data_IF_019735613583
#
_entry.id   IF_019735613583
#
_cell.length_a   1.000
_cell.length_b   1.000
_cell.length_c   1.000
_cell.angle_alpha   90.00
_cell.angle_beta   90.00
_cell.angle_gamma   90.00
#
_symmetry.space_group_name_H-M   'P 1'
#
loop_
_entity.id
_entity.type
_entity.pdbx_description
1 polymer ?
#
# COMPACT_ATOMS: atom_id res chain seq x y z
N UNK A 1 7.02 -21.31 -4.87
CA UNK A 1 6.49 -20.82 -6.21
C UNK A 1 5.30 -21.09 -6.28
N UNK A 2 4.67 -22.61 -6.72
CA UNK A 2 3.06 -23.05 -7.16
C UNK A 2 2.20 -22.65 -6.20
N UNK A 3 2.20 -22.58 -4.93
CA UNK A 3 1.33 -22.18 -4.29
C UNK A 3 1.26 -20.34 -3.78
N UNK A 4 2.24 -19.46 -4.10
CA UNK A 4 2.15 -18.23 -4.37
C UNK A 4 1.80 -18.13 -5.82
N UNK A 5 2.08 -18.41 -7.16
CA UNK A 5 1.11 -18.56 -8.36
C UNK A 5 -0.48 -18.86 -7.89
N UNK A 6 -0.70 -19.60 -7.38
CA UNK A 6 -2.33 -20.43 -7.44
C UNK A 6 -3.13 -19.03 -6.58
N UNK A 7 -2.52 -18.60 -5.28
CA UNK A 7 -2.84 -17.02 -4.58
C UNK A 7 -2.45 -16.04 -5.92
N UNK A 8 -1.89 -16.19 -6.29
CA UNK A 8 -1.96 -14.88 -7.47
C UNK A 8 -3.20 -15.02 -8.54
N UNK A 9 -3.39 -16.47 -9.00
CA UNK A 9 -4.49 -16.35 -9.82
C UNK A 9 -5.94 -16.32 -9.31
N UNK A 10 -5.93 -16.26 -8.13
CA UNK A 10 -7.19 -16.22 -6.95
C UNK A 10 -7.69 -14.68 -6.33
N UNK A 11 -6.40 -13.75 -6.53
CA UNK A 11 -6.61 -12.57 -6.07
C UNK A 11 -7.64 -11.51 -6.68
N UNK A 12 -7.52 -11.63 -7.69
CA UNK A 12 -7.93 -10.52 -8.95
C UNK A 12 -9.67 -11.70 -9.52
N UNK A 13 -10.84 -11.15 -9.04
CA UNK A 13 -12.16 -11.34 -9.42
C UNK A 13 -12.24 -10.72 -10.93
N UNK A 14 -11.43 -9.86 -11.85
CA UNK A 14 -11.82 -9.56 -13.20
C UNK A 14 -10.48 -10.37 -14.04
N UNK A 15 -9.98 -10.87 -13.58
CA UNK A 15 -8.99 -11.80 -15.29
C UNK A 15 -8.02 -12.59 -14.10
N UNK A 16 -8.28 -13.89 -13.96
CA UNK A 16 -7.47 -14.76 -13.33
C UNK A 16 -6.07 -14.74 -14.54
N UNK A 17 -6.70 -14.75 -15.48
CA UNK A 17 -5.53 -14.93 -16.34
C UNK A 17 -4.42 -13.99 -16.61
N UNK A 18 -4.91 -12.85 -16.86
CA UNK A 18 -3.78 -11.55 -16.56
C UNK A 18 -3.43 -11.67 -15.20
N UNK A 19 -3.40 -11.97 -14.41
CA UNK A 19 -2.80 -12.24 -13.04
C UNK A 19 -1.37 -13.65 -13.12
N UNK A 20 -2.07 -14.58 -14.05
CA UNK A 20 -1.24 -15.58 -13.90
C UNK A 20 0.03 -14.99 -14.73
N UNK A 21 -0.41 -14.59 -16.20
CA UNK A 21 0.78 -13.69 -17.21
C UNK A 21 1.56 -12.80 -16.32
N UNK A 22 0.66 -11.71 -15.47
CA UNK A 22 2.12 -10.94 -14.66
C UNK A 22 2.97 -11.53 -13.71
N UNK A 23 2.53 -12.69 -13.23
CA UNK A 23 3.09 -13.62 -12.14
C UNK A 23 3.90 -14.19 -13.00
N UNK A 24 4.22 -15.09 -14.29
CA UNK A 24 4.72 -15.63 -14.90
C UNK A 24 6.10 -14.57 -15.31
N UNK A 25 5.48 -13.24 -15.96
CA UNK A 25 6.58 -12.26 -16.20
C UNK A 25 7.05 -11.89 -14.52
N UNK A 26 6.91 -11.48 -14.04
CA UNK A 26 7.71 -11.61 -12.68
C UNK A 26 8.47 -12.57 -12.34
N UNK A 27 8.24 -13.66 -12.09
CA UNK A 27 8.77 -15.28 -12.52
C UNK A 27 10.12 -15.10 -13.48
N UNK A 28 9.91 -14.95 -14.37
CA UNK A 28 11.18 -14.70 -15.79
C UNK A 28 11.78 -13.61 -15.52
N UNK A 29 11.57 -12.33 -15.08
CA UNK A 29 12.13 -11.06 -14.62
C UNK A 29 13.11 -11.47 -13.52
N UNK A 30 13.25 -12.65 -12.55
CA UNK A 30 13.30 -12.78 -11.08
C UNK A 30 14.37 -13.80 -11.56
N UNK A 31 14.58 -14.40 -12.73
CA UNK A 31 15.58 -15.68 -13.38
C UNK A 31 16.85 -14.70 -14.12
N UNK A 32 16.59 -13.16 -14.35
CA UNK A 32 18.41 -12.52 -14.81
C UNK A 32 18.51 -12.27 -13.55
N UNK A 33 20.19 -12.61 -14.21
CA UNK A 33 21.40 -12.34 -13.22
C UNK A 33 22.56 -13.80 -13.24
N UNK A 34 23.04 -13.79 -11.79
CA UNK A 34 23.73 -14.87 -11.71
C UNK A 34 23.42 -15.99 -10.53
N UNK A 35 23.03 -17.34 -11.45
CA UNK A 35 22.64 -18.48 -10.58
C UNK A 35 23.62 -18.50 -9.28
N UNK A 36 22.89 -18.37 -7.66
CA UNK A 36 24.03 -18.57 -6.78
C UNK A 36 24.82 -19.83 -6.53
N UNK A 37 23.87 -20.73 -6.82
CA UNK A 37 24.57 -22.16 -6.39
C UNK A 37 25.66 -22.76 -7.64
N UNK A 38 25.41 -22.60 -9.27
CA UNK A 38 25.89 -22.76 -10.18
C UNK A 38 27.16 -21.72 -11.14
N UNK A 39 26.89 -20.32 -10.47
CA UNK A 39 27.61 -18.97 -10.76
C UNK A 39 27.84 -18.72 -12.48
N UNK A 40 26.03 -19.42 -13.17
CA UNK A 40 26.04 -19.53 -14.46
C UNK A 40 25.22 -17.91 -14.65
N UNK A 41 25.73 -17.04 -15.22
CA UNK A 41 24.71 -16.55 -15.98
C UNK A 41 23.16 -16.51 -17.08
N UNK A 42 22.37 -15.80 -16.64
CA UNK A 42 21.13 -15.99 -17.08
C UNK A 42 20.68 -14.52 -17.47
N UNK A 43 20.09 -14.51 -18.68
CA UNK A 43 19.65 -13.37 -19.13
C UNK A 43 20.18 -12.27 -19.29
N UNK A 44 21.58 -11.92 -18.83
CA UNK A 44 22.29 -10.81 -19.19
C UNK A 44 22.78 -9.91 -20.13
N UNK A 45 23.00 -10.64 -21.19
CA UNK A 45 23.17 -10.49 -22.30
C UNK A 45 24.60 -9.70 -23.01
N UNK A 46 25.15 -10.49 -21.37
CA UNK A 46 26.86 -9.14 -21.73
C UNK A 46 26.48 -8.04 -21.02
N UNK A 47 25.73 -7.70 -19.94
CA UNK A 47 25.75 -6.35 -19.48
C UNK A 47 26.07 -6.80 -18.06
N UNK A 48 26.81 -5.56 -17.72
CA UNK A 48 27.81 -6.49 -16.19
C UNK A 48 26.85 -5.77 -15.05
N UNK A 49 26.08 -5.23 -15.45
CA UNK A 49 24.82 -4.21 -13.92
C UNK A 49 23.62 -5.54 -14.15
N UNK A 50 23.69 -6.47 -15.32
CA UNK A 50 21.97 -7.45 -15.21
C UNK A 50 22.85 -8.84 -14.12
N UNK A 51 24.42 -8.39 -13.55
CA UNK A 51 24.99 -9.80 -13.13
C UNK A 51 24.12 -9.68 -11.88
N UNK A 52 24.04 -8.83 -10.79
CA UNK A 52 23.70 -9.11 -9.91
C UNK A 52 22.21 -9.07 -10.15
N UNK A 53 21.48 -9.21 -11.23
CA UNK A 53 19.76 -9.38 -11.34
C UNK A 53 19.28 -8.07 -10.96
N UNK A 54 17.99 -7.92 -11.73
CA UNK A 54 17.50 -6.39 -11.37
C UNK A 54 16.94 -5.99 -9.93
N UNK A 55 17.16 -5.34 -9.12
CA UNK A 55 16.92 -4.82 -8.17
C UNK A 55 15.29 -4.28 -8.04
N UNK A 56 14.70 -5.00 -6.91
CA UNK A 56 13.68 -5.37 -6.46
C UNK A 56 12.72 -3.58 -5.99
N UNK A 57 13.38 -3.20 -5.40
CA UNK A 57 12.92 -1.47 -4.95
C UNK A 57 12.55 -0.83 -6.43
N UNK A 58 13.75 -0.76 -7.19
CA UNK A 58 13.78 0.26 -8.57
C UNK A 58 12.33 -0.91 -9.60
N UNK A 59 12.48 -2.11 -9.19
CA UNK A 59 11.09 -2.47 -10.24
C UNK A 59 10.02 -2.11 -9.42
N UNK A 60 9.93 -2.07 -8.03
CA UNK A 60 8.38 -1.84 -7.47
C UNK A 60 8.02 0.32 -8.02
N UNK A 61 9.15 0.68 -7.54
CA UNK A 61 9.15 2.17 -7.96
C UNK A 61 8.38 2.30 -9.24
N UNK A 62 8.96 1.89 -10.13
CA UNK A 62 8.28 1.56 -11.90
C UNK A 62 7.12 1.15 -11.84
N UNK A 63 6.81 -0.08 -11.48
CA UNK A 63 5.45 -1.12 -11.40
C UNK A 63 4.18 0.07 -11.09
N UNK A 64 4.40 0.43 -9.55
CA UNK A 64 3.10 1.03 -9.45
C UNK A 64 3.46 2.72 -9.11
N UNK A 65 4.39 3.12 -8.73
CA UNK A 65 4.74 4.85 -9.63
C UNK A 65 4.42 5.41 -10.70
N UNK A 66 4.90 4.59 -11.45
CA UNK A 66 4.74 5.15 -13.09
C UNK A 66 3.88 4.61 -13.61
N UNK A 67 3.00 3.54 -13.05
CA UNK A 67 1.61 2.73 -13.70
C UNK A 67 0.46 4.12 -13.27
N UNK A 68 0.91 4.47 -12.07
CA UNK A 68 -0.27 5.18 -11.23
C UNK A 68 -0.24 6.69 -12.41
N UNK A 69 0.90 7.38 -12.35
CA UNK A 69 1.22 8.55 -13.36
C UNK A 69 0.96 7.98 -14.44
N UNK A 70 1.07 7.69 -15.04
CA UNK A 70 0.55 7.30 -16.61
C UNK A 70 -1.08 6.67 -16.84
N UNK A 71 -1.47 6.13 -15.82
CA UNK A 71 -2.84 6.29 -15.31
C UNK A 71 -3.46 7.46 -15.25
N UNK A 72 -2.99 8.31 -14.06
CA UNK A 72 -3.23 9.61 -13.94
C UNK A 72 -3.08 10.41 -15.56
N UNK A 73 -2.07 10.60 -16.24
CA UNK A 73 -2.38 11.48 -17.16
C UNK A 73 -2.30 11.14 -18.61
N UNK A 74 -3.51 10.18 -18.87
CA UNK A 74 -4.83 9.65 -19.16
C UNK A 74 -5.84 10.05 -19.32
N UNK A 75 -6.15 10.42 -17.75
CA UNK A 75 -7.56 10.81 -17.58
C UNK A 75 -6.99 12.00 -17.96
N UNK A 76 -8.25 13.08 -18.82
CA UNK A 76 -8.19 14.23 -19.00
C UNK A 76 -8.60 15.01 -18.08
N UNK A 77 -9.15 14.66 -17.09
CA UNK A 77 -10.31 15.70 -16.15
C UNK A 77 -9.31 16.80 -15.47
N UNK A 78 -9.49 18.11 -16.30
CA UNK A 78 -8.72 19.25 -15.52
C UNK A 78 -9.78 20.19 -14.82
N UNK A 79 -10.83 19.46 -14.32
CA UNK A 79 -11.59 20.68 -13.27
C UNK A 79 -11.40 20.15 -11.80
N UNK A 80 -10.61 20.76 -11.02
CA UNK A 80 -10.50 20.76 -10.15
C UNK A 80 -11.54 22.10 -9.37
N UNK A 81 -12.81 21.14 -8.85
CA UNK A 81 -13.77 22.13 -8.08
C UNK A 81 -12.89 22.43 -6.76
N UNK A 82 -12.99 24.17 -7.17
CA UNK A 82 -12.33 24.50 -5.64
C UNK A 82 -13.18 24.43 -4.47
N UNK A 83 -12.76 23.40 -3.80
CA UNK A 83 -13.15 23.00 -2.04
C UNK A 83 -12.80 24.36 -1.30
N UNK A 84 -13.70 24.88 -1.11
CA UNK A 84 -13.58 25.87 -0.26
C UNK A 84 -13.58 25.38 1.39
N UNK A 85 -12.72 25.41 1.60
CA UNK A 85 -11.97 24.77 3.45
C UNK A 85 -12.76 25.57 4.22
N UNK A 86 -13.53 24.97 4.97
CA UNK A 86 -14.06 25.73 6.37
C UNK A 86 -13.18 25.22 7.40
N UNK A 87 -13.30 25.75 8.24
CA UNK A 87 -12.44 25.86 9.48
C UNK A 87 -12.38 23.97 9.82
N UNK A 88 -11.69 23.63 10.21
CA UNK A 88 -11.32 22.06 10.89
C UNK A 88 -11.98 22.10 12.28
N UNK A 89 -13.27 20.98 12.04
CA UNK A 89 -13.24 20.90 13.73
C UNK A 89 -13.43 19.54 14.04
N UNK A 90 -12.94 19.51 15.54
CA UNK A 90 -12.75 17.84 16.10
C UNK A 90 -14.29 17.48 16.26
N UNK A 91 -14.53 16.14 15.37
CA UNK A 91 -15.31 15.50 15.86
C UNK A 91 -15.51 15.20 17.81
N UNK A 92 -16.94 15.59 17.65
CA UNK A 92 -17.75 15.69 19.07
C UNK A 92 -17.53 14.13 19.59
N UNK A 93 -17.52 14.34 21.28
CA UNK A 93 -17.22 12.93 21.79
C UNK A 93 -18.51 11.68 21.63
N UNK A 94 -20.08 12.25 21.00
CA UNK A 94 -20.86 11.59 20.90
C UNK A 94 -20.79 11.50 19.42
N UNK A 95 -20.30 12.22 18.16
CA UNK A 95 -20.16 11.76 17.01
C UNK A 95 -19.01 10.64 16.93
N UNK A 96 -17.96 10.51 17.55
CA UNK A 96 -17.02 9.97 17.85
C UNK A 96 -17.83 8.37 18.76
N UNK A 97 -18.69 8.46 19.67
CA UNK A 97 -19.38 7.30 20.20
C UNK A 97 -20.41 6.93 18.78
N UNK A 98 -21.62 7.14 17.96
CA UNK A 98 -22.13 7.13 17.12
C UNK A 98 -21.12 6.25 16.13
N UNK A 99 -20.09 6.60 15.76
CA UNK A 99 -19.59 5.71 14.38
C UNK A 99 -18.53 4.29 15.52
N UNK A 100 -18.78 4.39 16.24
CA UNK A 100 -17.90 3.10 17.30
C UNK A 100 -17.88 2.14 16.79
N UNK A 101 -19.28 1.38 16.51
CA UNK A 101 -19.69 0.54 15.76
C UNK A 101 -19.37 -0.21 14.54
N UNK A 102 -19.29 0.89 13.74
CA UNK A 102 -18.86 0.66 12.34
C UNK A 102 -17.68 1.05 12.24
N UNK A 103 -16.67 1.61 13.05
CA UNK A 103 -15.31 1.84 13.48
C UNK A 103 -14.83 0.58 13.88
N UNK A 104 -15.24 -0.02 14.24
CA UNK A 104 -14.61 -1.56 15.07
C UNK A 104 -15.15 -2.72 13.65
N UNK A 105 -16.54 -2.77 13.05
CA UNK A 105 -16.51 -3.21 12.16
C UNK A 105 -15.66 -3.05 11.17
N UNK A 106 -15.92 -2.19 10.61
CA UNK A 106 -14.64 -2.03 9.44
C UNK A 106 -13.25 -2.27 9.46
N UNK A 107 -12.81 -1.68 10.88
CA UNK A 107 -11.26 -2.18 11.38
C UNK A 107 -11.37 -3.78 11.44
N UNK A 108 -12.47 -4.56 11.78
CA UNK A 108 -12.23 -6.17 11.45
C UNK A 108 -11.89 -6.65 10.24
N UNK A 109 -13.07 -5.39 9.00
CA UNK A 109 -12.96 -6.21 7.66
C UNK A 109 -11.52 -5.85 7.22
N UNK A 110 -11.43 -4.75 7.50
CA UNK A 110 -9.83 -4.25 7.08
C UNK A 110 -8.98 -4.83 7.16
N UNK A 111 -8.71 -5.54 8.36
CA UNK A 111 -7.54 -6.36 8.89
C UNK A 111 -7.76 -8.06 8.35
N UNK A 112 -8.93 -8.48 8.05
CA UNK A 112 -9.10 -10.03 7.19
C UNK A 112 -9.04 -9.38 6.18
N UNK A 113 -9.23 -8.33 5.14
CA UNK A 113 -8.66 -8.16 3.77
C UNK A 113 -7.42 -8.07 3.74
N UNK A 114 -6.55 -7.16 4.54
CA UNK A 114 -5.24 -6.58 4.71
C UNK A 114 -4.10 -7.90 4.36
N UNK A 115 -4.54 -9.47 5.54
CA UNK A 115 -4.37 -10.43 5.54
C UNK A 115 -3.57 -10.63 3.72
N UNK A 116 -5.18 -10.49 2.80
CA UNK A 116 -4.94 -11.31 1.78
C UNK A 116 -3.99 -10.41 0.39
N UNK A 117 -2.80 -10.80 0.12
CA UNK A 117 -1.85 -10.78 -0.37
C UNK A 117 -2.24 -9.24 -1.84
N UNK A 118 -1.94 -8.71 -2.14
CA UNK A 118 -2.40 -7.27 -3.00
C UNK A 118 -3.45 -6.79 -3.47
N UNK A 119 -4.35 -7.21 -2.14
CA UNK A 119 -5.97 -6.10 -1.97
C UNK A 119 -5.16 -5.17 -1.62
N UNK A 120 -4.73 -4.54 -0.53
CA UNK A 120 -4.31 -3.65 0.08
C UNK A 120 -5.81 -2.45 1.09
N UNK A 121 -5.27 -1.41 0.68
CA UNK A 121 -6.43 -0.79 1.93
C UNK A 121 -7.51 -0.34 1.11
N UNK A 122 -7.27 0.07 -0.69
CA UNK A 122 -8.25 0.62 -1.36
C UNK A 122 -9.66 -0.33 -1.26
N UNK A 123 -9.29 -1.31 -1.26
CA UNK A 123 -10.64 -2.12 -1.41
C UNK A 123 -10.95 -2.49 -0.12
N UNK A 124 -10.47 -3.18 0.87
CA UNK A 124 -10.82 -2.65 2.78
C UNK A 124 -11.48 -1.27 2.60
N UNK A 125 -11.21 -0.45 2.33
CA UNK A 125 -12.01 1.22 2.64
C UNK A 125 -13.27 1.16 1.47
N UNK A 126 -13.16 0.64 0.31
CA UNK A 126 -14.53 0.42 -0.54
C UNK A 126 -15.67 -0.75 0.08
N UNK A 127 -14.95 -1.66 0.76
CA UNK A 127 -15.94 -2.47 1.39
C UNK A 127 -16.21 -2.18 2.74
N UNK A 128 -15.85 -1.91 4.10
CA UNK A 128 -15.99 -1.18 4.94
C UNK A 128 -16.58 -0.04 5.04
N UNK A 129 -16.97 0.87 3.88
CA UNK A 129 -17.84 1.93 3.56
C UNK A 129 -19.40 1.23 2.87
N UNK A 130 -19.40 0.05 2.37
CA UNK A 130 -20.92 -0.55 1.58
C UNK A 130 -21.39 -1.05 2.94
N UNK A 131 -20.18 -1.53 3.95
CA UNK A 131 -20.83 -2.73 4.97
C UNK A 131 -21.53 -1.64 6.04
N UNK A 132 -20.39 -0.03 5.62
CA UNK A 132 -21.31 0.71 7.39
C UNK A 132 -22.72 0.93 6.81
N UNK A 133 -22.91 1.54 5.00
CA UNK A 133 -23.74 2.26 4.77
C UNK A 133 -25.36 0.87 4.65
N UNK A 134 -24.69 0.10 4.38
CA UNK A 134 -25.62 -1.56 4.53
C UNK A 134 -26.58 -1.49 6.28
N UNK A 135 -25.46 -1.13 7.05
CA UNK A 135 -25.81 -1.69 8.60
C UNK A 135 -26.75 0.04 9.16
N UNK A 136 -25.74 0.87 8.20
CA UNK A 136 -26.29 2.34 9.20
C UNK A 136 -27.83 2.68 8.74
N UNK A 137 -28.50 3.80 10.11
CA UNK A 137 -29.81 4.25 10.17
C UNK A 137 -29.98 5.18 9.30
N UNK A 138 -28.83 5.73 8.89
CA UNK A 138 -28.68 6.63 8.12
C UNK A 138 -28.23 6.46 6.57
N UNK A 139 -28.61 5.59 6.09
CA UNK A 139 -28.15 4.98 4.42
C UNK A 139 -28.63 6.30 3.55
N UNK A 140 -29.53 6.68 3.80
CA UNK A 140 -30.17 7.81 2.77
C UNK A 140 -28.93 9.17 2.51
N UNK A 141 -27.90 9.16 3.78
CA UNK A 141 -27.08 11.05 4.03
C UNK A 141 -25.79 10.19 3.37
N UNK A 142 -25.59 8.66 3.13
CA UNK A 142 -24.22 8.27 2.57
C UNK A 142 -23.52 9.55 0.99
N UNK A 143 -22.38 9.75 1.34
CA UNK A 143 -22.34 10.66 0.19
C UNK A 143 -22.80 11.93 0.21
N UNK A 144 -23.32 12.48 1.49
CA UNK A 144 -23.99 13.76 1.82
C UNK A 144 -23.56 14.54 2.58
N UNK A 145 -22.32 13.75 3.52
CA UNK A 145 -21.91 14.29 4.61
C UNK A 145 -22.27 13.48 5.64
N UNK A 146 -22.48 12.41 5.77
CA UNK A 146 -22.67 10.91 6.78
C UNK A 146 -21.10 10.98 7.20
N UNK A 147 -21.34 10.94 8.77
CA UNK A 147 -19.95 10.64 9.20
C UNK A 147 -19.38 9.50 9.01
N UNK A 148 -20.25 8.02 9.16
CA UNK A 148 -19.91 6.87 9.04
C UNK A 148 -19.39 6.18 8.12
N UNK A 149 -19.72 7.19 6.78
CA UNK A 149 -18.99 7.33 5.04
C UNK A 149 -18.14 7.79 5.30
N UNK A 150 -17.21 8.67 6.03
CA UNK A 150 -15.90 8.46 6.36
C UNK A 150 -14.63 7.66 7.57
N UNK A 151 -15.57 7.98 8.23
CA UNK A 151 -15.20 6.97 9.51
C UNK A 151 -14.88 5.52 9.48
N UNK A 152 -15.85 4.91 8.72
CA UNK A 152 -15.74 3.24 8.49
C UNK A 152 -14.14 2.79 6.94
N UNK A 153 -14.50 3.79 6.09
CA UNK A 153 -13.39 3.27 5.18
C UNK A 153 -12.12 3.76 5.78
N UNK A 154 -12.09 4.65 5.94
CA UNK A 154 -10.86 5.45 6.84
C UNK A 154 -10.22 4.11 7.99
N UNK A 155 -11.29 3.68 8.74
CA UNK A 155 -11.15 2.97 10.11
C UNK A 155 -10.28 1.25 9.35
N UNK A 156 -11.26 1.00 7.85
CA UNK A 156 -10.91 -0.48 7.21
C UNK A 156 -9.45 -0.14 6.76
N UNK A 157 -9.07 1.39 5.95
CA UNK A 157 -8.11 1.20 5.22
C UNK A 157 -6.69 1.07 5.94
N UNK A 158 -6.77 1.58 7.35
CA UNK A 158 -6.03 1.75 8.25
C UNK A 158 -5.77 0.49 8.79
N UNK A 159 -6.78 -0.28 9.40
CA UNK A 159 -6.42 -1.36 10.14
C UNK A 159 -6.03 -2.57 8.96
N UNK A 160 -5.86 -2.36 7.42
CA UNK A 160 -5.64 -3.22 6.28
C UNK A 160 -3.85 -3.07 6.28
N UNK A 161 -3.71 -1.79 6.83
CA UNK A 161 -2.31 -2.04 6.67
C UNK A 161 -1.40 -2.85 8.06
N UNK A 162 -2.28 -3.42 8.78
CA UNK A 162 -1.78 -4.02 10.14
C UNK A 162 -1.91 -5.22 9.50
N UNK A 163 -2.75 -5.77 9.13
CA UNK A 163 -3.23 -6.85 8.01
C UNK A 163 -2.47 -7.26 7.48
N UNK A 164 -1.76 -6.56 6.16
CA UNK A 164 -1.22 -6.85 5.72
C UNK A 164 0.52 -6.56 6.28
N UNK A 165 0.55 -6.73 6.86
CA UNK A 165 1.97 -6.41 8.47
C UNK A 165 2.20 -8.23 8.91
N UNK A 166 1.09 -9.11 8.64
CA UNK A 166 0.96 -10.43 8.87
C UNK A 166 1.41 -11.19 8.47
N UNK A 167 1.05 -11.33 6.74
CA UNK A 167 1.74 -12.45 5.65
C UNK A 167 3.42 -11.66 5.52
N UNK A 168 3.38 -10.47 5.67
CA UNK A 168 4.84 -9.74 5.15
C UNK A 168 5.84 -10.05 5.91
N UNK A 169 5.64 -10.28 7.36
CA UNK A 169 6.06 -10.78 8.13
C UNK A 169 6.91 -11.91 8.30
N UNK A 170 5.32 -13.08 8.44
CA UNK A 170 5.34 -14.26 9.14
C UNK A 170 5.42 -14.52 7.98
N UNK A 171 5.45 -14.74 6.37
CA UNK A 171 5.57 -15.45 5.36
C UNK A 171 7.00 -14.68 4.45
N UNK A 172 7.28 -13.77 4.41
CA UNK A 172 7.73 -12.51 3.60
C UNK A 172 7.17 -12.37 2.24
N UNK A 173 5.56 -12.32 2.14
CA UNK A 173 4.89 -12.43 1.17
C UNK A 173 4.61 -10.79 1.16
N UNK A 174 4.47 -9.40 0.56
CA UNK A 174 4.09 -8.50 0.57
C UNK A 174 2.35 -8.83 0.27
N UNK A 175 1.83 -7.93 1.30
CA UNK A 175 -0.16 -7.54 1.74
C UNK A 175 -0.08 -6.51 0.82
N UNK A 176 0.80 -5.85 0.72
CA UNK A 176 0.54 -4.51 -0.30
C UNK A 176 2.22 -3.38 -0.81
N UNK A 177 1.87 -2.91 -1.85
CA UNK A 177 2.59 -2.49 -2.94
C UNK A 177 3.84 -1.43 -1.51
N UNK A 178 3.15 -0.94 -0.18
CA UNK A 178 4.06 -0.52 0.76
C UNK A 178 4.47 -1.41 1.49
N UNK A 179 4.25 -2.70 1.86
CA UNK A 179 4.79 -3.90 2.75
C UNK A 179 5.93 -4.64 1.91
N UNK A 180 6.12 -4.62 0.33
CA UNK A 180 7.22 -4.54 -0.56
C UNK A 180 8.04 -4.06 -0.28
N UNK A 181 7.84 -3.02 -0.31
CA UNK A 181 8.96 -1.61 -0.09
C UNK A 181 9.36 -2.17 1.47
N UNK A 182 8.86 -2.17 2.35
CA UNK A 182 9.34 -2.50 3.39
C UNK A 182 10.39 -3.97 3.38
N UNK A 183 9.78 -5.03 2.72
CA UNK A 183 10.57 -6.27 2.38
C UNK A 183 11.58 -6.06 1.80
N UNK A 184 11.69 -4.98 0.35
CA UNK A 184 13.15 -4.60 0.35
C UNK A 184 14.40 -3.87 0.85
N UNK A 185 13.93 -2.74 1.91
CA UNK A 185 14.15 -2.19 3.47
C UNK A 185 15.07 -3.64 4.13
N UNK A 186 14.34 -4.82 4.14
CA UNK A 186 14.46 -5.53 5.24
C UNK A 186 16.15 -6.31 4.37
N UNK A 187 16.10 -6.68 3.31
CA UNK A 187 16.99 -7.64 2.33
C UNK A 187 18.13 -6.35 2.18
N UNK A 188 17.68 -5.14 2.09
CA UNK A 188 19.34 -4.11 2.06
C UNK A 188 19.72 -4.52 3.36
N UNK A 189 19.43 -4.69 4.55
CA UNK A 189 19.92 -4.72 5.86
C UNK A 189 20.35 -6.52 6.14
N UNK A 190 19.91 -7.53 5.02
CA UNK A 190 20.05 -8.64 5.62
C UNK A 190 19.65 -9.58 6.06
N UNK A 191 18.22 -8.80 6.25
CA UNK A 191 17.43 -10.03 6.74
C UNK A 191 15.91 -9.78 6.08
N UNK A 192 15.93 -11.17 6.66
CA UNK A 192 14.55 -12.35 5.78
C UNK A 192 13.27 -12.21 6.35
N UNK A 193 12.13 -11.52 5.73
CA UNK A 193 11.04 -11.70 6.65
C UNK A 193 10.84 -13.26 6.46
N UNK A 194 9.77 -13.73 7.53
CA UNK A 194 9.68 -15.43 7.71
C UNK A 194 9.66 -15.88 8.81
N UNK A 195 8.99 -17.45 9.16
CA UNK A 195 9.00 -17.82 10.56
C UNK A 195 10.29 -17.52 11.28
N UNK A 196 11.20 -17.45 10.47
CA UNK A 196 12.58 -17.66 11.40
C UNK A 196 13.32 -16.15 12.15
N UNK A 197 12.02 -14.87 11.67
CA UNK A 197 12.10 -13.58 12.38
C UNK A 197 11.88 -13.34 13.76
N UNK A 198 10.28 -14.16 13.93
CA UNK A 198 10.13 -14.51 15.03
C UNK A 198 11.04 -15.16 16.07
N UNK A 199 11.85 -16.13 15.22
CA UNK A 199 12.66 -16.88 16.55
C UNK A 199 13.73 -16.20 16.70
N UNK A 200 14.39 -15.41 15.67
CA UNK A 200 15.74 -15.09 15.63
C UNK A 200 15.99 -13.95 16.05
N UNK A 201 15.07 -12.88 15.83
CA UNK A 201 14.79 -11.33 15.61
C UNK A 201 13.98 -10.83 16.67
N UNK A 202 13.36 -11.35 17.51
CA UNK A 202 12.40 -10.98 18.40
C UNK A 202 12.00 -9.32 18.70
N UNK A 203 13.24 -8.57 19.14
CA UNK A 203 13.11 -6.94 19.88
C UNK A 203 13.00 -6.54 18.45
N UNK A 204 13.33 -7.17 17.31
CA UNK A 204 12.86 -6.32 15.99
C UNK A 204 11.64 -6.47 15.86
N UNK A 205 11.27 -7.47 15.79
CA UNK A 205 9.30 -7.59 15.52
C UNK A 205 8.59 -6.41 16.31
N UNK A 206 9.53 -6.52 17.82
CA UNK A 206 8.80 -5.76 19.08
C UNK A 206 9.06 -4.44 18.35
N UNK A 207 10.55 -3.90 17.93
CA UNK A 207 10.43 -2.87 17.67
C UNK A 207 9.53 -2.06 16.34
N UNK A 208 9.55 -2.97 15.44
CA UNK A 208 8.38 -2.83 14.60
C UNK A 208 7.10 -2.83 14.87
N UNK A 209 6.52 -3.24 15.97
CA UNK A 209 5.21 -3.01 16.55
C UNK A 209 4.93 -2.36 17.12
N UNK A 210 5.84 -1.86 18.13
CA UNK A 210 6.25 -0.13 19.27
C UNK A 210 6.17 0.78 18.04
N UNK A 211 6.89 0.78 17.16
CA UNK A 211 7.23 1.94 16.45
C UNK A 211 5.84 2.05 15.13
N UNK A 212 5.40 1.49 14.92
CA UNK A 212 3.71 1.18 14.49
C UNK A 212 2.87 2.18 15.09
N UNK A 213 2.22 1.23 15.90
CA UNK A 213 1.72 2.43 17.21
C UNK A 213 2.60 3.40 17.60
N UNK A 214 3.48 3.99 17.74
CA UNK A 214 4.13 5.49 17.94
C UNK A 214 3.76 5.93 16.51
N UNK A 215 4.08 5.76 15.29
CA UNK A 215 4.15 6.28 14.16
C UNK A 215 2.31 6.59 14.15
N UNK A 216 1.63 5.88 14.38
CA UNK A 216 -0.05 6.63 14.08
C UNK A 216 -0.17 7.54 15.20
N UNK A 217 0.20 7.59 16.44
CA UNK A 217 -0.06 8.32 17.59
C UNK A 217 0.71 10.21 16.78
N UNK A 218 1.89 9.52 16.10
CA UNK A 218 2.44 10.90 15.57
C UNK A 218 1.89 11.54 14.27
N UNK A 219 1.63 10.53 13.67
CA UNK A 219 0.14 10.86 12.33
C UNK A 219 -0.66 10.96 12.93
N UNK A 220 -1.86 11.12 13.56
CA UNK A 220 -2.29 12.08 14.16
C UNK A 220 -2.40 13.29 14.81
N UNK A 221 -1.40 13.41 15.37
CA UNK A 221 -0.99 14.98 15.77
C UNK A 221 -0.47 15.41 14.71
N UNK A 222 0.34 15.33 13.79
CA UNK A 222 0.68 16.15 12.58
C UNK A 222 -0.38 15.98 11.96
N UNK A 223 -1.05 15.26 11.09
CA UNK A 223 -2.19 14.80 10.19
C UNK A 223 -3.04 16.22 10.78
N UNK A 224 -3.38 16.36 12.48
CA UNK A 224 -4.47 17.07 12.65
C UNK A 224 -3.99 18.97 12.66
N UNK A 225 -2.17 18.83 12.81
CA UNK A 225 -1.98 20.11 12.65
C UNK A 225 -1.35 20.60 11.22
N UNK A 226 -1.26 19.71 10.46
CA UNK A 226 -0.59 19.78 9.10
C UNK A 226 -1.48 20.08 8.31
N UNK A 227 -3.44 19.77 8.65
CA UNK A 227 -4.23 18.92 7.92
C UNK A 227 -4.73 20.49 7.08
N UNK A 228 -4.60 21.70 7.29
CA UNK A 228 -4.50 22.65 6.95
C UNK A 228 -3.82 23.64 5.52
N UNK A 229 -2.87 23.32 6.22
CA UNK A 229 -0.74 22.71 5.14
C UNK A 229 -1.26 22.02 4.09
N UNK A 230 -1.60 20.51 4.29
CA UNK A 230 -1.57 19.30 3.06
C UNK A 230 -2.57 20.00 2.38
N UNK A 231 -3.90 20.58 2.85
CA UNK A 231 -5.13 20.54 1.92
C UNK A 231 -4.81 21.53 0.85
N UNK A 232 -3.62 22.86 1.10
CA UNK A 232 -3.14 23.38 0.13
C UNK A 232 -2.53 22.50 -1.10
N UNK A 233 -2.05 21.83 -0.88
CA UNK A 233 -1.02 20.66 -1.91
C UNK A 233 -2.20 20.28 -3.05
N UNK A 234 -3.30 19.87 -2.33
CA UNK A 234 -4.36 19.46 -3.48
C UNK A 234 -4.74 20.18 -3.80
N UNK A 235 -4.51 21.22 -4.05
CA UNK A 235 -5.01 22.82 -4.78
C UNK A 235 -3.71 22.64 -5.79
N UNK A 236 -2.96 22.03 -5.78
CA UNK A 236 -1.52 21.85 -6.95
C UNK A 236 -2.39 21.56 -8.16
N UNK A 237 -2.32 22.24 -9.41
CA UNK A 237 -2.55 21.31 -10.67
C UNK A 237 -1.83 20.31 -11.00
N UNK A 238 -2.77 19.44 -11.09
CA UNK A 238 -2.14 17.98 -11.40
C UNK A 238 -0.68 17.92 -12.92
N UNK A 239 -1.11 18.90 -13.44
CA UNK A 239 -0.24 18.97 -14.49
C UNK A 239 1.59 19.31 -14.01
N UNK A 240 1.29 20.10 -12.84
CA UNK A 240 2.57 19.73 -11.84
C UNK A 240 3.31 19.07 -11.10
N UNK A 241 1.82 18.45 -10.61
CA UNK A 241 2.29 17.03 -9.66
C UNK A 241 2.67 15.59 -10.10
N UNK A 242 2.02 15.59 -11.17
CA UNK A 242 2.86 14.21 -12.17
C UNK A 242 3.88 14.22 -12.19
N UNK A 243 4.55 15.25 -12.83
CA UNK A 243 5.99 15.69 -13.60
C UNK A 243 7.05 15.65 -12.08
N UNK A 244 6.63 16.25 -11.13
CA UNK A 244 7.17 15.94 -10.00
C UNK A 244 7.33 14.67 -9.46
N UNK A 245 6.50 14.08 -9.17
CA UNK A 245 6.51 12.63 -8.67
C UNK A 245 6.78 11.81 -9.95
N UNK A 246 7.23 11.94 -11.18
CA UNK A 246 7.68 11.43 -11.57
C UNK A 246 9.34 11.73 -12.21
N UNK A 247 9.63 12.85 -12.02
CA UNK A 247 11.01 13.04 -11.55
C UNK A 247 11.48 12.28 -10.38
N UNK A 248 10.69 12.36 -9.04
CA UNK A 248 11.18 11.57 -8.07
C UNK A 248 11.74 10.16 -7.69
N UNK A 249 10.69 9.91 -8.35
CA UNK A 249 10.88 8.46 -9.19
C UNK A 249 12.10 7.82 -9.60
N UNK A 250 12.31 8.53 -10.41
CA UNK A 250 13.43 8.69 -11.39
C UNK A 250 15.04 8.71 -10.25
N UNK A 251 14.72 9.36 -9.86
CA UNK A 251 15.97 10.14 -9.03
C UNK A 251 15.89 9.33 -8.01
N UNK A 252 15.01 8.88 -7.14
CA UNK A 252 15.22 7.85 -5.69
C UNK A 252 14.86 6.39 -6.67
N UNK A 253 14.94 5.73 -7.51
CA UNK A 253 15.10 5.10 -8.44
C UNK A 253 16.76 4.82 -8.69
N UNK A 254 17.40 6.00 -9.32
CA UNK A 254 18.72 6.12 -9.55
C UNK A 254 19.41 5.91 -8.03
N UNK A 255 19.03 6.65 -7.10
CA UNK A 255 20.09 6.56 -6.13
C UNK A 255 20.16 5.04 -5.48
N UNK A 256 19.24 4.17 -5.40
CA UNK A 256 19.17 2.80 -5.32
C UNK A 256 20.16 1.97 -6.33
N UNK A 257 20.33 2.22 -7.23
CA UNK A 257 21.01 1.14 -8.08
C UNK A 257 22.65 1.51 -8.27
N UNK A 258 23.12 2.94 -7.33
CA UNK A 258 24.06 2.89 -7.14
C UNK A 258 24.51 1.83 -5.85
#
# INVERSE_FOLDING_TARGET
AIFGLSMLASISSKSPVKNLIGGLIGLFVATIGVHLTTGISRFTFGVDELFEGISFVPVLIGLFAMSEILVQASKSELFLERIKFSAIKLPSINEFKSCGKSILRSSGIGTFIGILPAEGGTVSAMIGYNEARRWSKNKENFGKGEIEGVAAPESANNAATGGAMIPTLALGIPGSATTAVILGGFQIHGLRAGPYLFEQQPDLLYTIFYGMLLANFIFLIFGLMGAKIFSRISLIPRGYLWPSVFVFCLVGSYGLSQ
#
